data_IF_668297019939
#
_entry.id   IF_668297019939
#
_cell.length_a   1.000
_cell.length_b   1.000
_cell.length_c   1.000
_cell.angle_alpha   90.00
_cell.angle_beta   90.00
_cell.angle_gamma   90.00
#
_symmetry.space_group_name_H-M   'P 1'
#
loop_
_entity.id
_entity.type
_entity.pdbx_description
1 polymer ?
#
# COMPACT_ATOMS: atom_id res chain seq x y z
N UNK A 1 -3.54 1.65 2.41
CA UNK A 1 -4.74 1.94 3.03
C UNK A 1 -5.08 2.21 4.25
N UNK A 2 -4.66 1.44 5.76
CA UNK A 2 -5.49 1.59 7.11
C UNK A 2 -5.32 2.52 7.31
N UNK A 3 -3.74 3.30 7.52
CA UNK A 3 -3.19 4.70 7.59
C UNK A 3 -3.94 5.44 6.88
N UNK A 4 -4.60 5.66 5.61
CA UNK A 4 -4.80 7.07 4.67
C UNK A 4 -6.21 6.68 5.63
N UNK A 5 -7.17 5.81 5.95
CA UNK A 5 -8.48 5.96 6.73
C UNK A 5 -8.56 6.72 8.23
N UNK A 6 -7.61 6.29 8.74
CA UNK A 6 -7.37 6.24 10.28
C UNK A 6 -6.75 7.70 10.89
N UNK A 7 -5.98 8.07 9.52
CA UNK A 7 -4.80 9.17 9.85
C UNK A 7 -3.75 8.48 11.02
N UNK A 8 -3.73 6.92 11.31
CA UNK A 8 -2.85 6.58 12.57
C UNK A 8 -1.03 6.34 11.89
N UNK A 9 0.02 6.76 12.25
CA UNK A 9 0.67 6.10 12.00
C UNK A 9 1.05 4.51 11.77
N UNK A 10 1.48 4.01 11.15
CA UNK A 10 2.09 2.12 10.98
C UNK A 10 2.34 1.68 12.78
N UNK A 11 3.20 2.71 13.57
CA UNK A 11 3.70 2.41 14.86
C UNK A 11 3.18 3.12 15.45
N UNK A 12 2.19 3.05 16.74
CA UNK A 12 2.67 4.06 17.31
C UNK A 12 2.97 3.17 19.11
N UNK A 13 3.71 4.65 19.95
CA UNK A 13 3.87 4.08 21.14
C UNK A 13 3.40 4.86 21.96
N UNK A 14 2.26 5.69 21.51
CA UNK A 14 1.39 6.59 22.55
C UNK A 14 0.08 5.48 22.98
N UNK A 15 -0.12 4.56 22.34
CA UNK A 15 -1.39 3.77 22.20
C UNK A 15 -0.80 2.50 23.30
N UNK A 16 -1.75 1.49 24.22
CA UNK A 16 -1.22 0.24 24.61
C UNK A 16 -0.51 -0.19 23.62
N UNK A 17 -0.09 -1.75 24.58
CA UNK A 17 1.02 -2.30 23.46
C UNK A 17 0.28 -3.22 22.54
N UNK A 18 -0.74 -3.41 22.89
CA UNK A 18 -1.37 -4.59 22.13
C UNK A 18 -2.56 -4.10 20.61
N UNK A 19 -2.41 -2.04 20.88
CA UNK A 19 -3.26 -1.64 19.52
C UNK A 19 -2.06 -0.53 18.98
N UNK A 20 -0.71 -0.69 19.46
CA UNK A 20 0.79 -0.16 18.57
C UNK A 20 0.38 -0.06 17.01
N UNK A 21 0.83 -1.40 17.01
CA UNK A 21 0.67 -1.78 15.51
C UNK A 21 -0.84 -1.57 14.75
N UNK A 22 -0.62 -0.67 14.19
CA UNK A 22 -1.74 -0.48 13.03
C UNK A 22 -2.69 -1.55 12.60
N UNK A 23 -1.99 -2.26 12.01
CA UNK A 23 -2.84 -3.52 10.89
C UNK A 23 -3.34 -4.09 11.64
N UNK A 24 -2.56 -4.90 13.31
CA UNK A 24 -3.22 -5.33 14.00
C UNK A 24 -4.82 -4.91 14.84
N UNK A 25 -4.70 -3.44 15.11
CA UNK A 25 -5.54 -3.06 15.59
C UNK A 25 -6.79 -2.14 14.90
N UNK A 26 -6.70 -1.90 13.11
CA UNK A 26 -7.57 -1.45 12.45
C UNK A 26 -7.86 -3.37 12.47
N UNK A 27 -7.30 -4.13 11.80
CA UNK A 27 -7.81 -5.14 11.64
C UNK A 27 -8.80 -6.05 12.32
N UNK A 28 -8.50 -6.31 13.92
CA UNK A 28 -9.90 -6.22 15.19
C UNK A 28 -10.89 -5.73 15.25
N UNK A 29 -10.70 -3.91 14.77
CA UNK A 29 -11.65 -3.48 14.65
C UNK A 29 -12.61 -3.26 13.77
N UNK A 30 -12.16 -3.53 12.31
CA UNK A 30 -13.65 -3.79 11.46
C UNK A 30 -13.77 -5.39 11.48
N UNK A 31 -13.35 -6.27 12.25
CA UNK A 31 -14.15 -7.43 12.55
C UNK A 31 -14.80 -7.51 13.30
N UNK A 32 -14.40 -6.56 14.19
CA UNK A 32 -16.09 -6.02 15.36
C UNK A 32 -16.96 -4.92 14.90
N UNK A 33 -17.05 -4.51 13.75
CA UNK A 33 -17.85 -3.73 13.07
C UNK A 33 -17.82 -2.75 13.84
N UNK A 34 -16.37 -2.08 14.34
CA UNK A 34 -15.90 -0.84 14.84
C UNK A 34 -15.40 -0.01 14.02
N UNK A 35 -15.61 0.14 12.73
CA UNK A 35 -14.72 0.97 11.86
C UNK A 35 -15.24 2.11 11.75
N UNK A 36 -16.15 2.66 11.93
CA UNK A 36 -16.40 4.06 12.33
C UNK A 36 -15.69 5.00 13.24
N UNK A 37 -15.35 4.18 14.18
CA UNK A 37 -14.45 4.72 15.72
C UNK A 37 -13.07 5.12 15.23
N UNK A 38 -12.59 4.52 13.80
CA UNK A 38 -11.44 5.03 14.08
C UNK A 38 -11.01 5.65 12.10
N UNK A 39 -12.12 5.88 12.10
CA UNK A 39 -12.01 6.97 10.84
C UNK A 39 -11.43 8.13 11.13
N UNK A 40 -10.77 8.73 10.34
CA UNK A 40 -10.84 10.40 10.29
C UNK A 40 -12.04 11.01 9.66
N UNK A 41 -12.47 12.32 11.16
CA UNK A 41 -13.53 12.72 10.76
C UNK A 41 -13.63 13.69 9.45
N UNK A 42 -13.02 13.99 8.76
CA UNK A 42 -13.33 14.63 7.50
C UNK A 42 -13.62 13.62 6.55
N UNK A 43 -12.85 12.37 6.61
CA UNK A 43 -13.40 11.27 5.80
C UNK A 43 -14.71 10.91 5.79
N UNK A 44 -15.52 10.52 7.14
CA UNK A 44 -16.78 10.14 7.53
C UNK A 44 -17.85 10.90 6.82
N UNK A 45 -17.43 12.58 7.00
CA UNK A 45 -18.18 13.89 6.45
C UNK A 45 -18.51 13.62 4.66
N UNK A 46 -17.73 13.47 4.14
CA UNK A 46 -17.36 13.66 2.55
C UNK A 46 -17.25 12.48 1.94
N UNK A 47 -17.25 11.35 2.79
CA UNK A 47 -17.18 9.96 1.95
C UNK A 47 -18.74 9.25 2.48
N UNK A 48 -19.18 8.36 1.15
CA UNK A 48 -20.20 7.35 1.52
C UNK A 48 -19.37 6.09 2.43
N UNK A 49 -20.63 6.04 3.60
CA UNK A 49 -20.51 4.90 4.19
C UNK A 49 -19.94 3.85 3.97
N UNK A 50 -20.89 3.25 2.88
CA UNK A 50 -20.93 1.80 2.59
C UNK A 50 -19.22 1.85 1.49
N UNK A 51 -18.93 2.91 0.43
CA UNK A 51 -17.39 3.03 -0.16
C UNK A 51 -16.23 2.53 0.98
N UNK A 52 -16.34 3.25 2.05
CA UNK A 52 -15.85 3.35 3.50
C UNK A 52 -15.60 1.88 3.67
N UNK A 53 -16.86 0.94 4.08
CA UNK A 53 -16.56 -0.30 4.38
C UNK A 53 -16.21 -0.70 3.43
N UNK A 54 -16.07 -0.99 2.14
CA UNK A 54 -15.63 -1.71 1.16
C UNK A 54 -14.00 -1.64 0.85
N UNK A 55 -13.65 0.08 1.19
CA UNK A 55 -12.13 0.11 1.05
C UNK A 55 -11.32 -0.84 2.53
N UNK A 56 -12.29 -0.78 3.63
CA UNK A 56 -12.06 -1.21 4.68
C UNK A 56 -11.67 -2.50 4.31
N UNK A 57 -12.43 -3.56 3.92
CA UNK A 57 -12.60 -4.45 3.80
C UNK A 57 -11.22 -4.94 2.38
N UNK A 58 -11.09 -4.30 1.48
CA UNK A 58 -9.79 -4.40 0.71
C UNK A 58 -8.52 -4.32 1.95
N UNK A 59 -8.59 -3.55 2.41
CA UNK A 59 -7.21 -2.65 3.72
C UNK A 59 -7.26 -4.09 4.30
N UNK A 60 -8.45 -4.53 5.19
CA UNK A 60 -8.49 -5.74 5.97
C UNK A 60 -7.78 -7.21 4.88
N UNK A 61 -8.45 -7.46 3.63
CA UNK A 61 -7.81 -8.54 2.76
C UNK A 61 -6.24 -8.98 2.45
N UNK A 62 -5.59 -7.01 2.31
CA UNK A 62 -4.38 -6.49 2.38
C UNK A 62 -3.67 -7.21 3.34
N UNK A 63 -4.18 -7.57 4.79
CA UNK A 63 -3.46 -7.24 5.94
C UNK A 63 -3.49 -8.84 6.08
N UNK A 64 -4.14 -9.72 5.51
CA UNK A 64 -3.94 -11.54 5.85
C UNK A 64 -2.11 -11.34 6.02
N UNK A 65 -2.34 -12.47 7.17
CA UNK A 65 -1.19 -12.52 8.02
C UNK A 65 -0.03 -13.68 6.96
N UNK A 66 -0.99 -14.34 6.46
CA UNK A 66 0.04 -15.32 5.21
C UNK A 66 -1.00 -14.98 4.10
N UNK A 67 0.66 -14.21 3.26
CA UNK A 67 0.76 -13.58 2.40
C UNK A 67 0.20 -14.02 1.02
N UNK A 68 0.22 -16.05 0.83
CA UNK A 68 -0.60 -16.28 0.04
C UNK A 68 -2.47 -15.92 -0.01
N UNK A 69 -2.64 -15.38 1.33
CA UNK A 69 -4.21 -15.18 1.55
C UNK A 69 -4.70 -13.45 1.24
N UNK A 70 -3.72 -12.97 0.89
CA UNK A 70 -3.24 -11.32 0.46
C UNK A 70 -3.67 -10.92 -1.13
N UNK A 71 -4.41 -10.40 -1.63
CA UNK A 71 -4.94 -9.95 -2.69
C UNK A 71 -3.23 -9.44 -3.44
N UNK A 72 -2.92 -10.19 -4.81
CA UNK A 72 -2.27 -9.31 -5.66
C UNK A 72 -2.00 -7.71 -5.65
N UNK A 73 -1.04 -7.09 -6.16
CA UNK A 73 -1.14 -5.44 -6.38
C UNK A 73 -2.36 -5.77 -7.60
N UNK A 74 -2.08 -6.26 -8.78
CA UNK A 74 -3.44 -5.85 -9.57
C UNK A 74 -4.72 -5.98 -9.07
N UNK A 75 -5.40 -7.25 -8.06
CA UNK A 75 -6.28 -7.69 -8.01
C UNK A 75 -6.83 -6.15 -7.16
N UNK A 76 -5.97 -5.94 -6.14
CA UNK A 76 -6.04 -4.41 -5.07
C UNK A 76 -5.98 -3.44 -6.06
N UNK A 77 -5.46 -3.64 -6.84
CA UNK A 77 -5.72 -2.00 -8.26
C UNK A 77 -7.37 -2.14 -8.59
N UNK A 78 -7.58 -3.25 -9.42
CA UNK A 78 -8.79 -3.43 -9.74
C UNK A 78 -10.32 -3.25 -8.97
N UNK A 79 -9.70 -3.62 -7.55
CA UNK A 79 -11.08 -3.35 -6.71
C UNK A 79 -11.26 -2.14 -6.49
N UNK A 80 -9.88 -1.02 -5.99
CA UNK A 80 -9.98 0.05 -5.72
C UNK A 80 -10.58 1.04 -7.20
N UNK A 81 -10.25 1.04 -8.38
CA UNK A 81 -10.87 1.33 -9.73
C UNK A 81 -12.56 1.01 -9.68
N UNK A 82 -13.21 -0.28 -9.09
CA UNK A 82 -14.30 -0.37 -9.28
C UNK A 82 -15.12 0.28 -8.37
N UNK A 83 -14.78 0.18 -7.26
CA UNK A 83 -15.01 1.46 -6.18
C UNK A 83 -15.02 3.34 -6.56
N UNK A 84 -14.10 3.56 -6.95
CA UNK A 84 -14.41 4.91 -8.13
C UNK A 84 -14.97 4.99 -9.16
N UNK A 85 -15.40 4.07 -9.80
CA UNK A 85 -16.39 3.76 -11.05
C UNK A 85 -17.20 3.71 -10.25
N UNK A 86 -18.01 3.46 -8.79
CA UNK A 86 -19.52 3.34 -8.25
C UNK A 86 -19.60 4.81 -7.98
N UNK A 87 -19.10 6.01 -8.16
CA UNK A 87 -19.17 7.39 -7.63
C UNK A 87 -18.73 7.95 -9.13
N UNK A 88 -19.96 7.92 -9.60
CA UNK A 88 -19.89 9.05 -10.54
C UNK A 88 -20.45 10.65 -10.19
N UNK A 89 -19.44 11.24 -9.48
CA UNK A 89 -18.97 12.26 -9.51
C UNK A 89 -18.28 13.25 -10.24
N UNK A 90 -18.50 14.43 -10.40
CA UNK A 90 -18.32 15.11 -11.20
C UNK A 90 -17.01 15.26 -11.81
N UNK A 91 -15.77 15.24 -11.03
CA UNK A 91 -14.48 14.75 -11.25
C UNK A 91 -13.99 13.70 -11.44
N UNK A 92 -13.78 13.34 -12.98
CA UNK A 92 -12.88 12.32 -13.66
C UNK A 92 -13.29 11.97 -14.80
N UNK A 93 -13.83 12.09 -15.55
CA UNK A 93 -13.78 11.28 -17.07
C UNK A 93 -12.59 11.45 -17.95
N UNK A 94 -11.47 10.80 -17.16
CA UNK A 94 -10.25 10.10 -17.40
C UNK A 94 -10.99 8.94 -18.31
N UNK A 95 -11.21 8.67 -19.30
CA UNK A 95 -10.82 7.58 -20.07
C UNK A 95 -9.73 6.88 -19.48
N UNK A 96 -9.92 5.91 -19.09
CA UNK A 96 -8.45 4.70 -18.94
C UNK A 96 -8.37 4.18 -20.20
N UNK A 97 -8.13 4.63 -20.77
CA UNK A 97 -7.15 3.77 -22.01
C UNK A 97 -6.64 2.73 -21.72
N UNK A 98 -7.20 1.28 -22.23
CA UNK A 98 -6.35 0.42 -21.86
C UNK A 98 -5.31 0.35 -22.92
N UNK A 99 -3.84 0.47 -23.18
CA UNK A 99 -3.05 0.33 -23.98
C UNK A 99 -2.07 -0.78 -23.72
N UNK A 100 -2.03 -1.78 -24.28
CA UNK A 100 -1.35 -3.22 -24.09
C UNK A 100 0.15 -3.07 -23.93
N UNK A 101 1.22 -2.67 -22.96
CA UNK A 101 2.31 -2.30 -22.95
C UNK A 101 2.81 -3.31 -24.15
N UNK A 102 2.78 -3.21 -25.20
CA UNK A 102 3.41 -4.04 -26.61
C UNK A 102 5.06 -2.94 -26.81
N UNK A 103 6.22 -2.69 -26.08
CA UNK A 103 7.23 -1.81 -26.19
C UNK A 103 8.37 -2.80 -25.60
N UNK A 104 8.08 -4.19 -25.29
CA UNK A 104 9.47 -4.62 -24.76
C UNK A 104 10.22 -5.40 -25.60
N UNK A 105 10.69 -5.41 -26.50
CA UNK A 105 10.75 -6.86 -27.15
C UNK A 105 11.87 -5.80 -28.61
N UNK A 106 11.69 -4.50 -28.67
CA UNK A 106 12.47 -3.55 -29.94
C UNK A 106 13.77 -3.00 -29.15
N UNK A 107 14.64 -3.35 -28.44
CA UNK A 107 15.81 -2.84 -28.72
C UNK A 107 17.22 -4.05 -28.89
N UNK A 108 17.97 -3.51 -29.89
CA UNK A 108 19.08 -4.29 -29.86
C UNK A 108 20.04 -4.13 -28.81
N UNK A 109 20.60 -5.24 -27.89
CA UNK A 109 21.62 -5.08 -26.85
C UNK A 109 22.79 -4.71 -27.18
N UNK A 110 23.15 -3.53 -27.19
CA UNK A 110 24.54 -2.58 -27.64
C UNK A 110 25.48 -2.84 -26.07
N UNK A 111 25.89 -3.99 -26.24
CA UNK A 111 27.16 -4.34 -25.01
C UNK A 111 28.24 -3.07 -24.94
N UNK A 112 28.13 -2.08 -23.86
CA UNK A 112 29.02 -1.52 -23.88
C UNK A 112 29.91 -2.29 -22.54
N UNK A 113 31.20 -2.53 -22.99
CA UNK A 113 32.37 -2.86 -22.33
C UNK A 113 32.41 -1.44 -21.04
N UNK A 114 32.44 -2.22 -20.08
CA UNK A 114 33.08 -0.58 -18.65
C UNK A 114 34.46 -1.58 -18.11
N UNK A 115 35.35 -0.54 -18.90
CA UNK A 115 37.17 -0.87 -18.52
C UNK A 115 36.89 -0.39 -16.80
N UNK A 116 37.38 -0.93 -15.92
CA UNK A 116 37.76 -1.41 -14.97
C UNK A 116 39.40 -0.54 -14.42
N UNK A 117 39.26 1.10 -14.29
CA UNK A 117 40.58 1.49 -14.35
C UNK A 117 40.48 2.15 -13.32
N UNK A 118 40.82 2.05 -12.13
CA UNK A 118 41.96 2.70 -11.21
C UNK A 118 40.52 2.81 -10.09
N UNK A 119 41.97 2.46 -8.80
CA UNK A 119 41.74 3.27 -7.40
C UNK A 119 40.32 3.56 -6.68
N UNK A 120 39.94 2.04 -6.03
CA UNK A 120 39.57 2.20 -4.60
C UNK A 120 40.62 1.95 -3.50
N UNK A 121 41.01 3.20 -2.67
CA UNK A 121 41.64 2.95 -1.68
C UNK A 121 41.22 2.51 -0.33
N UNK A 122 40.92 1.08 0.08
CA UNK A 122 40.31 0.66 1.12
C UNK A 122 41.68 0.36 2.26
N UNK A 123 41.36 1.16 3.34
CA UNK A 123 41.87 1.19 4.34
C UNK A 123 41.25 0.11 5.45
N UNK A 124 41.81 -0.60 5.31
CA UNK A 124 41.61 -1.62 6.41
C UNK A 124 41.99 -0.75 8.00
N UNK A 125 41.27 -1.42 9.16
CA UNK A 125 41.30 -1.74 10.28
C UNK A 125 40.57 -2.21 11.58
N UNK A 126 41.15 -3.42 11.88
CA UNK A 126 40.40 -3.63 12.89
C UNK A 126 39.33 -3.81 13.90
N UNK A 127 38.25 -4.82 14.01
CA UNK A 127 38.83 -5.77 15.15
C UNK A 127 38.04 -5.74 16.11
N UNK A 128 36.83 -6.26 16.88
CA UNK A 128 36.55 -6.80 18.40
C UNK A 128 36.20 -8.36 18.25
N UNK A 129 37.14 -8.79 19.11
CA UNK A 129 36.22 -10.78 19.59
C UNK A 129 35.67 -10.81 20.54
N UNK A 130 35.01 -11.63 20.49
CA UNK A 130 33.99 -12.63 21.63
C UNK A 130 34.85 -14.14 21.62
#
# INVERSE_FOLDING_TARGET
MAKLLTGRMALSFDMPEIDRNLAMYFSSTVKEDRLLQILEYHIVKECNIEQLKEVANLAQWCLKVRGKDRPSMKEAAMELEGLVIMEKHPWGNAKVYKEENEYLLSAPIQSFNIDVGTNCSVSTTAGYNI
#
